data_IF_105083757235
#
_entry.id   IF_105083757235
#
_cell.length_a   1.000
_cell.length_b   1.000
_cell.length_c   1.000
_cell.angle_alpha   90.00
_cell.angle_beta   90.00
_cell.angle_gamma   90.00
#
_symmetry.space_group_name_H-M   'P 1'
#
loop_
_entity.id
_entity.type
_entity.pdbx_description
1 polymer ?
#
# COMPACT_ATOMS: atom_id res chain seq x y z
N UNK A 1 -6.97 16.48 14.77
CA UNK A 1 -7.03 17.53 13.66
C UNK A 1 -6.71 17.99 12.84
N UNK A 2 -5.56 16.69 12.07
CA UNK A 2 -5.23 16.91 10.95
C UNK A 2 -6.31 15.82 9.87
N UNK A 3 -7.04 14.94 9.94
CA UNK A 3 -7.96 13.75 9.55
C UNK A 3 -9.13 14.68 9.27
N UNK A 4 -9.41 16.08 9.46
CA UNK A 4 -10.95 16.12 9.54
C UNK A 4 -10.74 17.32 8.61
N UNK A 5 -9.55 17.37 7.97
CA UNK A 5 -9.25 18.93 7.45
C UNK A 5 -9.15 18.49 5.46
N UNK A 6 -9.20 17.03 5.61
CA UNK A 6 -9.19 16.19 4.28
C UNK A 6 -10.30 15.60 4.00
N UNK A 7 -11.06 14.93 2.79
CA UNK A 7 -11.80 14.38 2.38
C UNK A 7 -11.31 13.12 3.01
N UNK A 8 -11.52 12.12 3.57
CA UNK A 8 -11.09 11.11 3.23
C UNK A 8 -11.11 10.07 2.43
N UNK A 9 -11.70 10.22 1.67
CA UNK A 9 -12.44 9.26 -0.39
C UNK A 9 -10.98 9.91 -0.99
N UNK A 10 -9.98 11.22 -0.29
CA UNK A 10 -9.13 11.74 -1.16
C UNK A 10 -8.07 11.23 -0.20
N UNK A 11 -8.05 11.29 0.92
CA UNK A 11 -6.85 10.35 1.45
C UNK A 11 -6.82 8.59 0.86
N UNK A 12 -7.92 8.36 1.16
CA UNK A 12 -7.60 7.13 0.78
C UNK A 12 -7.05 6.76 -0.95
N UNK A 13 -7.72 7.75 -1.73
CA UNK A 13 -6.82 7.94 -3.12
C UNK A 13 -5.54 8.14 -2.65
N UNK A 14 -4.97 8.95 -2.35
CA UNK A 14 -3.68 9.03 -2.27
C UNK A 14 -2.80 8.38 -1.78
N UNK A 15 -3.40 7.43 -0.65
CA UNK A 15 -2.42 6.00 -0.32
C UNK A 15 -2.82 4.45 -1.33
N UNK A 16 -3.85 4.82 -2.48
CA UNK A 16 -3.90 3.86 -3.07
C UNK A 16 -3.17 4.31 -4.52
N UNK A 17 -2.96 5.40 -5.18
CA UNK A 17 -2.24 5.64 -5.76
C UNK A 17 -0.54 5.02 -5.71
N UNK A 18 -0.25 5.61 -4.28
CA UNK A 18 1.06 5.82 -3.96
C UNK A 18 1.41 4.38 -4.05
N UNK A 19 0.54 3.40 -3.55
CA UNK A 19 0.78 1.59 -3.26
C UNK A 19 1.10 1.23 -4.81
N UNK A 20 0.46 1.72 -5.69
CA UNK A 20 -0.38 1.10 -6.97
C UNK A 20 1.47 1.80 -7.64
N UNK A 21 1.56 3.39 -7.76
CA UNK A 21 2.95 3.56 -8.10
C UNK A 21 4.12 2.59 -7.24
N UNK A 22 4.45 2.85 -6.07
CA UNK A 22 5.49 1.96 -6.13
C UNK A 22 4.88 0.12 -6.05
N UNK A 23 3.96 -0.43 -6.24
CA UNK A 23 3.90 -1.92 -7.00
C UNK A 23 4.39 -2.02 -8.61
N UNK A 24 4.06 -0.59 -9.21
CA UNK A 24 4.95 -0.44 -10.47
C UNK A 24 6.24 -0.59 -10.85
N UNK A 25 6.59 0.18 -9.40
CA UNK A 25 8.21 0.08 -9.86
C UNK A 25 9.04 -1.26 -8.78
N UNK A 26 8.14 -2.06 -8.66
CA UNK A 26 9.00 -3.49 -8.62
C UNK A 26 8.41 -4.72 -9.56
N UNK A 27 7.59 -4.02 -10.10
CA UNK A 27 7.50 -4.90 -11.26
C UNK A 27 7.86 -5.07 -12.71
N UNK A 28 9.27 -5.74 -12.62
CA UNK A 28 9.92 -5.47 -13.93
C UNK A 28 9.20 -5.86 -15.32
N UNK A 29 8.58 -7.12 -15.22
CA UNK A 29 7.64 -7.96 -15.82
C UNK A 29 6.72 -6.95 -17.18
N UNK A 30 6.04 -5.96 -16.11
CA UNK A 30 5.38 -4.72 -16.47
C UNK A 30 5.98 -3.59 -17.37
N UNK A 31 6.92 -3.41 -16.62
CA UNK A 31 7.69 -2.23 -16.69
C UNK A 31 9.20 -2.59 -17.28
N UNK A 32 9.91 -3.11 -18.48
CA UNK A 32 11.23 -2.88 -18.87
C UNK A 32 11.96 -1.58 -18.34
N UNK A 33 12.21 -1.14 -16.81
CA UNK A 33 12.83 -0.21 -16.92
C UNK A 33 14.32 -0.44 -17.13
N UNK A 34 15.16 -0.02 -17.92
CA UNK A 34 16.36 -0.09 -18.82
C UNK A 34 16.99 -0.14 -17.60
N UNK A 35 16.48 0.37 -16.49
CA UNK A 35 17.70 0.14 -15.62
C UNK A 35 17.09 -0.89 -14.82
N UNK A 36 17.84 -2.29 -14.84
CA UNK A 36 17.24 -2.98 -13.82
C UNK A 36 17.49 -2.46 -12.40
N UNK A 37 16.73 -2.67 -11.55
CA UNK A 37 16.99 -2.90 -10.25
C UNK A 37 18.07 -3.97 -9.68
N UNK A 38 18.59 -4.00 -10.01
CA UNK A 38 19.90 -4.64 -10.16
C UNK A 38 20.98 -4.29 -8.77
N UNK A 39 20.85 -4.26 -8.33
CA UNK A 39 21.50 -3.67 -6.82
C UNK A 39 20.68 -3.55 -5.69
N UNK A 40 19.70 -3.80 -5.41
CA UNK A 40 18.72 -3.25 -4.32
C UNK A 40 19.19 -3.92 -3.30
N UNK A 41 19.76 -5.06 -2.99
CA UNK A 41 19.79 -6.51 -1.90
C UNK A 41 19.53 -7.75 -2.84
N UNK A 42 20.05 -8.94 -2.02
CA UNK A 42 20.33 -10.12 -2.37
C UNK A 42 19.50 -10.76 -3.69
N UNK A 43 19.75 -10.42 -4.70
CA UNK A 43 18.98 -11.27 -6.11
C UNK A 43 19.83 -12.56 -6.05
N UNK A 44 19.73 -13.05 -5.27
CA UNK A 44 19.39 -14.19 -5.47
C UNK A 44 18.27 -14.22 -6.43
N UNK A 45 18.09 -15.12 -7.26
CA UNK A 45 16.81 -15.25 -8.06
C UNK A 45 15.73 -15.68 -7.53
N UNK A 46 15.61 -16.34 -5.97
CA UNK A 46 14.75 -16.27 -5.01
C UNK A 46 14.27 -15.26 -4.60
N UNK A 47 14.84 -13.79 -4.58
CA UNK A 47 14.25 -12.66 -4.09
C UNK A 47 13.93 -11.82 -5.14
N UNK A 48 14.50 -11.73 -5.85
CA UNK A 48 13.64 -11.12 -7.05
C UNK A 48 11.88 -11.75 -7.26
N UNK A 49 11.49 -12.34 -7.52
CA UNK A 49 10.36 -13.59 -7.67
C UNK A 49 9.45 -13.09 -6.01
N UNK A 50 10.52 -13.01 -5.24
CA UNK A 50 9.64 -12.81 -3.98
C UNK A 50 8.99 -11.57 -4.02
N UNK A 51 10.17 -10.19 -4.24
CA UNK A 51 9.69 -8.86 -4.87
C UNK A 51 8.73 -8.45 -5.68
N UNK A 52 8.77 -9.47 -6.67
CA UNK A 52 7.57 -9.58 -7.58
C UNK A 52 6.34 -9.86 -7.09
N UNK A 53 6.12 -10.66 -6.13
CA UNK A 53 4.54 -11.03 -5.79
C UNK A 53 4.26 -10.33 -4.84
N UNK A 54 5.74 -9.29 -3.86
CA UNK A 54 4.72 -8.32 -3.15
C UNK A 54 4.23 -7.13 -3.94
N UNK A 55 4.79 -7.31 -4.96
CA UNK A 55 4.55 -5.48 -6.09
C UNK A 55 3.13 -6.14 -6.96
N UNK A 56 2.61 -7.34 -7.03
CA UNK A 56 1.65 -7.48 -7.28
C UNK A 56 0.48 -7.46 -6.17
N UNK A 57 1.01 -7.70 -5.19
CA UNK A 57 -0.24 -7.71 -3.90
C UNK A 57 -0.05 -5.85 -3.84
N UNK A 58 1.07 -5.16 -4.11
CA UNK A 58 0.66 -3.99 -4.12
C UNK A 58 0.36 -3.34 -4.52
N UNK A 59 0.16 -3.82 -6.15
CA UNK A 59 -0.47 -3.11 -7.30
C UNK A 59 -1.82 -3.05 -7.01
N UNK A 60 -2.67 -5.10 -6.80
CA UNK A 60 -3.74 -5.08 -6.81
C UNK A 60 -4.31 -4.61 -5.71
N UNK A 61 -3.99 -4.47 -4.25
CA UNK A 61 -4.57 -3.92 -3.25
C UNK A 61 -4.58 -2.53 -3.48
N UNK A 62 -3.60 -1.60 -4.15
CA UNK A 62 -3.63 -0.52 -4.69
C UNK A 62 -5.18 0.12 -5.40
N UNK A 63 -5.24 -0.75 -6.39
CA UNK A 63 -6.01 -0.84 -7.61
C UNK A 63 -7.65 -0.90 -6.40
N UNK A 64 -7.81 -2.09 -6.13
CA UNK A 64 -9.05 -2.39 -5.25
C UNK A 64 -9.32 -1.26 -4.23
N UNK A 65 -8.08 -0.83 -3.76
CA UNK A 65 -8.73 0.43 -2.63
C UNK A 65 -9.27 2.11 -3.49
N UNK A 66 -8.26 2.06 -4.37
CA UNK A 66 -8.66 3.14 -5.41
C UNK A 66 -9.98 2.91 -5.82
N UNK A 67 -10.59 1.72 -6.44
CA UNK A 67 -12.05 1.96 -7.31
C UNK A 67 -12.76 1.82 -6.03
N UNK A 68 -12.66 0.99 -4.46
CA UNK A 68 -13.67 1.62 -3.26
C UNK A 68 -13.80 3.36 -3.16
N UNK A 69 -12.47 3.55 -3.42
CA UNK A 69 -12.65 4.90 -3.10
C UNK A 69 -13.30 5.97 -4.15
N UNK A 70 -13.50 5.52 -5.25
CA UNK A 70 -14.44 6.06 -6.34
C UNK A 70 -16.00 5.36 -5.95
N UNK A 71 -16.13 4.22 -5.65
CA UNK A 71 -17.63 3.87 -5.60
C UNK A 71 -18.03 4.46 -4.16
N UNK A 72 -17.38 4.80 -3.52
CA UNK A 72 -18.51 5.79 -2.11
C UNK A 72 -18.74 7.18 -2.29
N UNK A 73 -18.14 8.02 -3.01
CA UNK A 73 -18.54 9.05 -4.06
C UNK A 73 -19.84 9.02 -5.05
N UNK A 74 -20.25 8.11 -5.51
CA UNK A 74 -21.29 7.98 -6.39
C UNK A 74 -22.25 7.12 -5.86
N UNK A 75 -22.32 6.64 -4.44
CA UNK A 75 -23.48 5.65 -3.85
C UNK A 75 -23.99 6.43 -3.05
N UNK A 76 -25.14 6.85 -3.00
CA UNK A 76 -25.67 7.16 -1.93
C UNK A 76 -26.49 6.45 -0.77
N UNK A 77 -26.73 5.51 -1.04
CA UNK A 77 -27.36 4.51 0.29
C UNK A 77 -26.00 4.02 1.31
N UNK A 78 -26.49 4.27 2.40
CA UNK A 78 -25.71 4.07 3.96
C UNK A 78 -24.94 2.63 3.83
N UNK A 79 -25.50 1.73 3.35
CA UNK A 79 -25.31 0.69 3.59
C UNK A 79 -24.23 0.04 2.74
N UNK A 80 -24.74 0.50 1.64
CA UNK A 80 -23.68 0.38 0.35
C UNK A 80 -22.38 0.80 0.92
N UNK A 81 -22.18 2.24 1.37
CA UNK A 81 -20.79 2.79 2.01
C UNK A 81 -20.46 1.49 2.78
N UNK A 82 -21.26 1.28 3.65
CA UNK A 82 -19.90 0.57 4.71
C UNK A 82 -19.80 -0.32 4.19
N UNK A 83 -20.74 -0.99 3.09
CA UNK A 83 -19.74 -3.05 2.64
C UNK A 83 -18.13 -1.89 1.81
N UNK A 84 -18.52 -1.07 0.77
CA UNK A 84 -17.59 -0.76 0.23
C UNK A 84 -16.16 -0.30 1.60
N UNK A 85 -16.70 0.64 2.22
CA UNK A 85 -15.52 0.96 3.20
C UNK A 85 -15.41 -0.36 4.44
N UNK A 86 -15.81 -1.46 4.13
CA UNK A 86 -15.31 -2.83 5.26
C UNK A 86 -14.34 -3.38 3.74
N UNK A 87 -14.59 -3.35 2.87
CA UNK A 87 -13.89 -3.88 1.59
C UNK A 87 -12.67 -3.15 1.93
N UNK A 88 -12.96 -2.16 1.84
CA UNK A 88 -11.67 -1.16 1.36
C UNK A 88 -10.69 -1.00 2.79
N UNK A 89 -11.32 -1.39 3.76
CA UNK A 89 -10.54 -1.77 5.13
C UNK A 89 -9.83 -2.86 5.50
N UNK A 90 -10.70 -3.70 5.01
CA UNK A 90 -9.97 -5.37 4.42
C UNK A 90 -8.74 -5.36 3.59
N UNK A 91 -8.58 -4.21 2.74
CA UNK A 91 -7.76 -4.65 1.71
C UNK A 91 -6.46 -3.38 2.33
N UNK A 92 -6.42 -2.42 2.88
CA UNK A 92 -5.77 -1.81 3.95
C UNK A 92 -5.43 -2.74 4.76
N UNK A 93 -5.44 -3.31 5.50
CA UNK A 93 -5.24 -4.42 6.53
C UNK A 93 -4.01 -5.05 5.74
N UNK A 94 -4.53 -5.89 4.60
CA UNK A 94 -3.64 -7.04 3.79
C UNK A 94 -2.39 -5.92 3.44
N UNK A 95 -2.91 -5.03 2.59
CA UNK A 95 -1.55 -3.97 2.23
C UNK A 95 -0.66 -3.97 3.59
N UNK A 96 -1.10 -3.67 4.59
CA UNK A 96 -0.14 -3.26 5.85
C UNK A 96 0.55 -4.57 6.33
N UNK A 97 -0.09 -5.96 6.72
CA UNK A 97 0.44 -7.35 6.86
C UNK A 97 1.47 -7.25 5.37
N UNK A 98 1.52 -7.35 4.58
CA UNK A 98 2.55 -7.11 3.15
C UNK A 98 3.42 -6.38 3.48
N UNK A 99 3.45 -5.26 3.97
CA UNK A 99 4.63 -4.99 4.35
C UNK A 99 5.56 -4.89 5.45
N UNK A 100 5.00 -5.71 6.66
CA UNK A 100 5.76 -6.25 6.99
C UNK A 100 6.99 -7.53 7.09
N UNK A 101 6.78 -8.27 6.38
CA UNK A 101 7.52 -9.14 5.87
C UNK A 101 9.03 -8.46 4.97
N UNK A 102 8.51 -7.55 4.03
CA UNK A 102 10.09 -7.25 3.22
C UNK A 102 10.18 -6.15 4.16
N UNK A 103 9.81 -5.32 5.10
CA UNK A 103 10.86 -4.25 6.55
C UNK A 103 11.30 -5.02 6.89
N UNK A 104 10.87 -6.68 7.31
CA UNK A 104 11.97 -7.38 7.98
C UNK A 104 13.10 -7.40 7.64
N UNK A 105 12.57 -8.11 6.30
CA UNK A 105 13.72 -8.40 5.36
C UNK A 105 14.92 -7.78 5.47
N UNK A 106 14.60 -6.65 4.42
CA UNK A 106 15.64 -5.27 4.30
C UNK A 106 15.78 -4.51 5.73
N UNK A 107 15.18 -4.69 6.87
CA UNK A 107 16.20 -4.30 8.23
C UNK A 107 16.92 -5.56 8.12
N UNK A 108 16.51 -6.70 8.39
CA UNK A 108 17.55 -7.90 8.66
C UNK A 108 19.18 -7.86 7.45
N UNK A 109 18.63 -7.57 6.54
CA UNK A 109 19.24 -7.44 5.22
C UNK A 109 20.75 -6.26 5.34
N UNK A 110 19.79 -5.39 5.65
CA UNK A 110 20.73 -3.45 6.10
C UNK A 110 21.37 -3.67 7.56
N UNK A 111 21.64 -4.72 8.34
CA UNK A 111 22.00 -5.05 9.53
C UNK A 111 23.15 -5.38 9.25
N UNK A 112 23.03 -6.99 8.62
CA UNK A 112 24.19 -7.91 7.80
C UNK A 112 25.08 -7.29 6.68
N UNK A 113 24.34 -6.29 6.56
CA UNK A 113 25.53 -5.85 4.37
C UNK A 113 24.74 -4.38 4.39
N UNK A 114 25.55 -3.64 5.42
CA UNK A 114 25.21 -2.37 4.79
C UNK A 114 25.31 -1.70 3.16
N UNK A 115 23.94 -1.53 2.37
CA UNK A 115 23.90 -0.57 1.12
C UNK A 115 22.63 0.33 1.51
N UNK A 116 23.26 1.81 0.96
CA UNK A 116 22.22 2.77 0.58
C UNK A 116 20.75 2.15 -0.22
N UNK A 117 20.78 1.43 -0.87
CA UNK A 117 19.83 0.45 -1.15
C UNK A 117 19.12 -0.35 -0.72
N UNK A 118 19.42 -1.11 0.78
CA UNK A 118 18.79 -1.73 1.10
C UNK A 118 17.89 -0.56 2.27
N UNK A 119 18.71 0.47 2.77
CA UNK A 119 17.79 1.95 3.57
C UNK A 119 17.07 1.84 2.86
N UNK A 120 17.11 2.63 1.08
CA UNK A 120 15.88 2.95 0.38
C UNK A 120 15.07 2.09 0.41
N UNK A 121 15.23 0.96 -0.03
CA UNK A 121 14.28 -0.46 0.27
C UNK A 121 13.21 -0.30 1.71
N UNK A 122 13.77 -0.51 3.01
CA UNK A 122 13.34 0.10 4.31
C UNK A 122 12.74 1.32 4.51
N UNK A 123 13.09 2.13 3.96
CA UNK A 123 12.08 3.28 4.36
C UNK A 123 11.03 3.15 3.05
N UNK A 124 11.13 2.92 1.68
CA UNK A 124 10.16 2.60 0.90
C UNK A 124 8.81 1.79 1.76
N UNK A 125 9.10 0.45 2.32
CA UNK A 125 8.19 -0.25 2.70
C UNK A 125 7.65 0.67 3.94
N UNK A 126 8.48 1.36 4.68
CA UNK A 126 8.01 1.76 6.08
C UNK A 126 6.96 2.82 5.68
N UNK A 127 7.44 3.77 4.42
CA UNK A 127 6.85 4.57 3.96
C UNK A 127 5.49 4.59 3.80
N UNK A 128 4.78 2.74 2.95
CA UNK A 128 3.97 2.06 2.69
C UNK A 128 3.12 1.88 3.73
N UNK A 129 4.03 1.28 4.94
CA UNK A 129 3.41 0.93 5.98
C UNK A 129 2.57 2.12 7.12
N UNK A 130 3.25 3.04 6.86
CA UNK A 130 2.37 4.32 7.49
C UNK A 130 1.35 4.77 6.75
N UNK A 131 1.32 4.87 5.74
CA UNK A 131 0.27 5.14 4.31
C UNK A 131 -1.21 4.22 4.49
N UNK A 132 -0.60 2.70 4.27
CA UNK A 132 -1.35 1.60 4.74
C UNK A 132 -2.18 1.91 6.06
N UNK A 133 -1.64 1.67 7.09
CA UNK A 133 -2.10 2.15 8.54
C UNK A 133 -3.18 3.99 8.65
N UNK A 134 -2.47 4.52 7.55
CA UNK A 134 -3.60 5.97 7.98
C UNK A 134 -4.56 5.73 6.74
N UNK A 135 -4.56 5.01 5.81
CA UNK A 135 -6.10 4.54 5.32
C UNK A 135 -7.07 3.73 6.22
N UNK A 136 -6.12 2.50 6.32
CA UNK A 136 -6.74 1.71 7.75
C UNK A 136 -7.95 3.02 9.04
N UNK A 137 -7.11 3.61 9.65
CA UNK A 137 -7.66 4.94 10.66
C UNK A 137 -8.54 5.56 9.97
N UNK A 138 -8.23 6.41 8.43
CA UNK A 138 -9.50 7.41 7.94
C UNK A 138 -10.58 6.47 7.72
N UNK A 139 -10.70 4.84 7.10
CA UNK A 139 -11.71 4.39 6.71
C UNK A 139 -12.63 3.90 8.50
N UNK A 140 -11.63 3.24 9.10
CA UNK A 140 -12.31 3.27 10.02
C UNK A 140 -13.37 4.38 10.71
N UNK A 141 -12.62 5.56 10.61
CA UNK A 141 -13.44 7.08 11.31
C UNK A 141 -14.64 7.45 10.48
N UNK A 142 -14.36 6.56 9.30
CA UNK A 142 -15.23 7.10 8.09
C UNK A 142 -16.86 6.20 8.19
N UNK A 143 -16.15 4.82 8.72
CA UNK A 143 -17.15 3.86 9.04
C UNK A 143 -18.02 3.86 10.90
N UNK A 144 -17.42 5.00 11.65
CA UNK A 144 -18.14 5.75 12.79
C UNK A 144 -18.96 6.57 12.56
N UNK A 145 -18.50 8.00 11.88
CA UNK A 145 -19.53 8.69 11.08
C UNK A 145 -20.80 8.31 10.15
N UNK A 146 -20.69 7.48 9.57
CA UNK A 146 -22.15 6.59 8.81
C UNK A 146 -22.39 5.95 10.31
N UNK A 147 -22.18 5.52 11.00
CA UNK A 147 -23.17 4.95 12.39
C UNK A 147 -23.97 6.07 13.15
N UNK A 148 -23.77 6.88 12.88
CA UNK A 148 -24.05 8.21 13.66
C UNK A 148 -25.16 9.11 12.87
N UNK A 149 -25.44 8.30 11.47
CA UNK A 149 -25.95 9.39 10.86
C UNK A 149 -26.98 8.52 10.30
#
# INVERSE_FOLDING_TARGET
MILTRFNSSVLIRASAIISVLIGILYMPSVFNFLIPIIGLGPELTGGQKIAEIWATYALYGGISIFLASMLMNITQSIIIKRIILGIALVATFLLSAAQLLPLFWWFYVGVAVFSWFNVLGFVLHLFLLVLSLWGAFVTIHDLERLKRS
#
